data_IF_944670098574
#
_entry.id   IF_944670098574
#
_cell.length_a   1.000
_cell.length_b   1.000
_cell.length_c   1.000
_cell.angle_alpha   90.00
_cell.angle_beta   90.00
_cell.angle_gamma   90.00
#
_symmetry.space_group_name_H-M   'P 1'
#
loop_
_entity.id
_entity.type
_entity.pdbx_description
1 polymer ?
#
# COMPACT_ATOMS: atom_id res chain seq x y z
N UNK A 1 12.79 -6.09 -2.38
CA UNK A 1 12.62 -5.33 -0.77
C UNK A 1 13.78 -5.22 0.11
N UNK A 2 14.68 -6.10 -0.12
CA UNK A 2 16.79 -5.64 0.52
C UNK A 2 17.54 -5.63 -0.42
N UNK A 3 16.81 -5.16 -1.75
CA UNK A 3 18.28 -5.58 -3.39
C UNK A 3 18.88 -6.60 -3.25
N UNK A 4 18.73 -7.16 -2.24
CA UNK A 4 19.65 -8.51 -2.63
C UNK A 4 19.55 -9.52 -3.26
N UNK A 5 18.74 -9.50 -4.80
CA UNK A 5 18.69 -10.36 -6.01
C UNK A 5 17.90 -11.38 -5.52
N UNK A 6 17.33 -11.52 -4.04
CA UNK A 6 16.00 -12.58 -4.08
C UNK A 6 14.74 -12.28 -3.97
N UNK A 7 13.60 -13.10 -4.81
CA UNK A 7 12.14 -12.71 -4.76
C UNK A 7 12.08 -12.80 -3.15
N UNK A 8 11.82 -11.55 -2.14
CA UNK A 8 11.02 -11.29 -0.63
C UNK A 8 9.33 -11.15 -1.24
N UNK A 9 9.11 -11.78 -0.59
CA UNK A 9 7.06 -11.15 -0.53
C UNK A 9 6.71 -10.84 0.33
N UNK A 10 5.28 -10.26 0.20
CA UNK A 10 4.61 -9.79 1.66
C UNK A 10 3.35 -10.57 1.89
N UNK A 11 2.94 -11.08 2.91
CA UNK A 11 1.46 -11.87 2.91
C UNK A 11 0.51 -10.53 4.05
N UNK A 12 -0.89 -10.71 3.52
CA UNK A 12 -1.46 -10.00 4.34
C UNK A 12 -2.78 -11.22 4.53
N UNK A 13 -3.05 -11.48 6.14
CA UNK A 13 -3.64 -12.35 6.64
C UNK A 13 -4.02 -12.40 8.29
N UNK A 14 -4.86 -12.85 8.47
CA UNK A 14 -5.47 -12.79 10.03
C UNK A 14 -6.46 -13.73 10.73
N UNK A 15 -6.49 -14.32 11.32
CA UNK A 15 -7.45 -15.22 12.38
C UNK A 15 -8.38 -14.08 12.95
N UNK A 16 -9.13 -14.70 13.90
CA UNK A 16 -9.89 -13.92 15.14
C UNK A 16 -9.42 -12.74 15.78
N UNK A 17 -8.04 -12.09 15.24
CA UNK A 17 -7.64 -11.05 16.01
C UNK A 17 -7.73 -10.11 15.19
N UNK A 18 -7.53 -9.98 14.36
CA UNK A 18 -7.04 -9.17 13.17
C UNK A 18 -6.60 -9.74 11.83
N UNK A 19 -6.33 -8.80 11.18
CA UNK A 19 -5.65 -9.30 9.96
C UNK A 19 -4.06 -8.10 9.73
N UNK A 20 -2.89 -9.43 9.26
CA UNK A 20 -1.50 -8.68 9.85
C UNK A 20 -0.46 -8.78 8.12
N UNK A 21 -0.14 -7.54 8.34
CA UNK A 21 1.05 -7.64 6.94
C UNK A 21 2.38 -8.27 8.09
N UNK A 22 2.76 -8.93 7.38
CA UNK A 22 4.43 -9.65 7.52
C UNK A 22 4.71 -10.01 6.14
N UNK A 23 6.14 -8.99 6.63
CA UNK A 23 6.94 -9.48 5.55
C UNK A 23 7.58 -10.75 5.59
N UNK A 24 8.29 -11.35 4.64
CA UNK A 24 9.04 -12.42 3.95
C UNK A 24 9.71 -12.25 3.78
N UNK A 25 11.21 -11.88 4.48
CA UNK A 25 12.96 -11.62 2.97
C UNK A 25 13.65 -12.93 2.75
N UNK A 26 13.54 -13.19 1.66
CA UNK A 26 14.70 -14.10 1.57
C UNK A 26 15.94 -13.81 1.86
N UNK A 27 17.08 -14.28 2.03
CA UNK A 27 18.51 -14.43 2.74
C UNK A 27 19.06 -15.71 2.40
N UNK A 28 20.27 -14.87 1.90
CA UNK A 28 21.41 -15.65 0.99
C UNK A 28 21.88 -16.84 1.99
N UNK A 29 21.67 -17.87 2.72
CA UNK A 29 21.97 -18.95 3.59
C UNK A 29 21.20 -19.12 4.85
N UNK A 30 20.85 -19.99 5.67
CA UNK A 30 20.37 -20.25 6.97
C UNK A 30 20.37 -19.05 8.16
N UNK A 31 18.88 -18.39 7.95
CA UNK A 31 17.71 -19.08 8.11
C UNK A 31 17.44 -18.41 7.02
N UNK A 32 16.75 -19.22 5.65
CA UNK A 32 16.47 -18.55 4.01
C UNK A 32 15.82 -17.86 3.80
N UNK A 33 14.88 -17.45 4.99
CA UNK A 33 13.93 -16.88 5.17
C UNK A 33 13.63 -15.99 6.50
N UNK A 34 13.89 -15.10 6.67
CA UNK A 34 13.57 -14.17 7.82
C UNK A 34 12.31 -13.71 7.62
N UNK A 35 11.23 -13.52 8.67
CA UNK A 35 10.15 -13.24 8.82
C UNK A 35 10.24 -11.57 9.65
N UNK A 36 9.26 -10.69 9.24
CA UNK A 36 8.82 -9.35 10.13
C UNK A 36 7.81 -9.06 10.26
N UNK A 37 6.97 -8.69 11.35
CA UNK A 37 5.73 -8.07 11.30
C UNK A 37 5.85 -6.54 11.49
N UNK A 38 5.46 -6.07 10.34
CA UNK A 38 5.90 -4.73 9.77
C UNK A 38 4.70 -4.28 10.57
N UNK A 39 3.24 -4.49 10.98
CA UNK A 39 2.40 -4.00 11.77
C UNK A 39 1.19 -5.26 12.19
N UNK A 40 1.02 -4.83 13.08
CA UNK A 40 0.28 -5.96 14.16
C UNK A 40 -1.48 -5.38 14.31
N UNK A 41 -1.52 -4.11 13.19
CA UNK A 41 -2.35 -4.01 12.98
C UNK A 41 -4.01 -4.26 12.14
N UNK A 42 -5.19 -4.30 12.60
CA UNK A 42 -6.08 -4.96 11.71
C UNK A 42 -6.61 -4.73 10.82
N UNK A 43 -5.89 -4.42 9.66
CA UNK A 43 -6.29 -3.76 8.18
C UNK A 43 -7.26 -4.76 8.16
N UNK A 44 -8.39 -4.29 7.48
CA UNK A 44 -9.75 -5.07 7.08
C UNK A 44 -9.84 -4.98 5.54
N UNK A 45 -10.44 -5.60 4.85
CA UNK A 45 -11.53 -5.22 3.31
C UNK A 45 -10.47 -3.74 2.85
N UNK A 46 -9.10 -4.13 2.99
CA UNK A 46 -8.44 -3.41 2.26
C UNK A 46 -7.87 -3.68 1.00
N UNK A 47 -6.84 -2.92 0.29
CA UNK A 47 -5.78 -3.56 -1.13
C UNK A 47 -4.44 -3.04 -0.92
N UNK A 48 -3.56 -3.61 -1.32
CA UNK A 48 -2.21 -3.07 -1.48
C UNK A 48 -1.24 -3.28 -2.62
N UNK A 49 -0.34 -2.53 -3.12
CA UNK A 49 0.76 -2.60 -3.69
C UNK A 49 2.20 -2.28 -4.17
N UNK A 50 2.97 -2.26 -4.44
CA UNK A 50 4.16 -1.93 -4.54
C UNK A 50 4.30 -1.11 -5.53
N UNK A 51 5.58 -0.03 -4.98
CA UNK A 51 5.98 1.08 -5.86
C UNK A 51 7.09 1.99 -5.45
N UNK A 52 8.33 1.79 -5.71
CA UNK A 52 9.07 3.12 -5.31
C UNK A 52 8.34 4.25 -4.83
N UNK A 53 8.02 4.21 -3.62
CA UNK A 53 7.17 5.47 -3.42
C UNK A 53 8.09 7.10 -3.38
N UNK A 54 9.36 7.22 -2.93
CA UNK A 54 10.00 8.30 -2.83
C UNK A 54 11.46 7.92 -3.59
N UNK A 55 11.46 7.46 -4.68
CA UNK A 55 12.37 7.70 -5.92
C UNK A 55 14.04 7.17 -5.17
N UNK A 56 14.00 6.40 -4.08
CA UNK A 56 15.16 5.99 -3.39
C UNK A 56 15.62 4.93 -3.94
N UNK A 57 14.99 4.17 -4.86
CA UNK A 57 15.35 2.53 -5.66
C UNK A 57 15.75 1.28 -4.51
N UNK A 58 14.47 1.64 -3.67
CA UNK A 58 13.73 0.74 -2.62
C UNK A 58 12.60 0.35 -2.71
N UNK A 59 11.83 -0.37 -2.75
CA UNK A 59 10.10 -1.16 -3.02
C UNK A 59 9.71 -1.13 -1.69
N UNK A 60 8.73 0.35 -1.60
CA UNK A 60 7.60 0.98 -0.53
C UNK A 60 6.56 0.16 -1.30
N UNK A 61 5.08 0.27 -0.39
CA UNK A 61 4.04 -0.29 -0.21
C UNK A 61 3.50 0.63 0.10
N UNK A 62 2.01 0.85 -0.61
CA UNK A 62 0.60 1.28 -0.57
C UNK A 62 -0.07 0.39 0.05
N UNK A 63 -0.40 0.35 1.46
CA UNK A 63 -1.83 -0.28 1.30
C UNK A 63 -3.23 0.66 2.21
N UNK A 64 -4.32 0.37 1.64
CA UNK A 64 -5.33 1.25 1.59
C UNK A 64 -6.44 0.01 2.49
N UNK A 65 -7.43 0.82 3.41
CA UNK A 65 -8.52 -0.26 4.09
C UNK A 65 -9.11 0.50 6.03
N UNK A 66 -10.02 -0.56 5.91
CA UNK A 66 -9.84 -0.24 7.70
C UNK A 66 -9.32 -0.65 8.32
N UNK A 67 -8.88 0.60 9.24
CA UNK A 67 -8.00 0.02 10.17
C UNK A 67 -8.64 0.31 11.44
N UNK A 68 -9.17 -0.45 12.02
CA UNK A 68 -9.04 -0.66 13.84
C UNK A 68 -8.33 -1.33 14.27
N UNK A 69 -7.80 -0.66 15.95
CA UNK A 69 -9.35 0.46 16.47
C UNK A 69 -9.04 1.57 16.73
N UNK A 70 -8.35 1.82 15.61
CA UNK A 70 -7.95 3.33 15.56
C UNK A 70 -8.74 4.14 15.18
N UNK A 71 -8.58 5.53 14.72
CA UNK A 71 -9.71 6.50 14.32
C UNK A 71 -8.64 7.42 13.43
N UNK A 72 -8.75 7.97 12.73
CA UNK A 72 -10.19 7.62 11.31
C UNK A 72 -9.94 5.47 11.06
N UNK A 73 -11.35 5.35 11.02
CA UNK A 73 -11.53 3.81 10.82
C UNK A 73 -10.59 3.59 9.15
N UNK A 74 -10.63 4.56 8.74
CA UNK A 74 -10.34 4.17 6.92
C UNK A 74 -9.42 4.87 6.77
N UNK A 75 -7.96 4.12 6.51
CA UNK A 75 -6.60 5.24 5.80
C UNK A 75 -5.89 4.69 4.39
N UNK A 76 -5.36 5.27 4.30
CA UNK A 76 -4.05 4.68 3.04
C UNK A 76 -2.74 5.42 3.78
N UNK A 77 -1.90 4.46 3.73
CA UNK A 77 -0.99 4.79 4.27
C UNK A 77 0.08 3.92 3.79
N UNK A 78 1.47 5.04 3.41
CA UNK A 78 2.55 4.03 2.65
C UNK A 78 3.67 3.72 3.82
N UNK A 79 4.08 2.68 3.50
CA UNK A 79 4.90 2.00 4.29
C UNK A 79 6.68 2.05 3.89
N UNK A 80 7.36 3.01 3.69
CA UNK A 80 8.30 3.45 3.34
C UNK A 80 9.54 2.13 3.94
N UNK A 81 10.07 1.67 3.16
CA UNK A 81 11.63 0.60 2.69
C UNK A 81 12.67 1.84 3.08
N UNK A 82 13.57 1.39 4.32
CA UNK A 82 14.43 1.87 3.80
C UNK A 82 16.04 1.06 3.68
N UNK A 83 15.52 0.38 2.57
CA UNK A 83 16.20 -0.55 1.67
C UNK A 83 17.00 -2.49 2.68
N UNK A 84 16.68 -2.12 3.82
CA UNK A 84 16.57 -3.44 4.60
C UNK A 84 15.13 -4.22 5.20
N UNK A 85 14.65 -3.58 4.64
CA UNK A 85 12.78 -4.35 4.79
C UNK A 85 12.45 -4.19 5.97
N UNK A 86 13.06 -2.65 6.21
CA UNK A 86 12.22 -2.65 7.96
C UNK A 86 11.94 -0.78 7.24
N UNK A 87 10.15 -1.13 7.50
CA UNK A 87 8.89 -0.04 6.79
C UNK A 87 8.48 0.51 8.09
N UNK A 88 8.45 1.79 7.67
CA UNK A 88 8.17 3.19 8.16
C UNK A 88 6.58 3.38 8.10
N UNK A 89 5.24 3.48 8.82
CA UNK A 89 4.32 4.03 8.46
C UNK A 89 4.39 5.26 8.10
N UNK A 90 3.92 5.98 6.89
CA UNK A 90 3.70 7.15 6.81
C UNK A 90 1.95 7.48 6.27
N UNK A 91 0.79 7.68 6.62
CA UNK A 91 -0.51 8.00 7.08
C UNK A 91 -0.37 9.33 5.41
N UNK A 92 -1.22 9.08 4.49
CA UNK A 92 -1.47 9.59 3.02
C UNK A 92 -2.58 10.07 3.24
N UNK A 93 -3.69 9.67 3.88
CA UNK A 93 -5.00 9.77 3.93
C UNK A 93 -5.67 11.42 3.57
N UNK A 94 -5.09 12.38 3.82
CA UNK A 94 -5.34 13.63 2.84
C UNK A 94 -5.16 13.87 1.39
N UNK A 95 -4.40 12.94 0.73
CA UNK A 95 -3.81 12.71 -0.45
C UNK A 95 -4.29 11.89 -1.32
N UNK A 96 -4.19 10.18 -0.70
CA UNK A 96 -5.06 8.80 -1.47
C UNK A 96 -6.28 8.92 -0.37
N UNK A 97 -7.56 9.11 -1.04
CA UNK A 97 -9.13 8.78 -0.69
C UNK A 97 -8.91 7.08 0.07
N UNK A 98 -9.12 7.27 1.10
CA UNK A 98 -9.04 5.40 1.64
C UNK A 98 -10.32 4.58 1.41
N UNK A 99 -9.84 3.91 0.62
CA UNK A 99 -11.33 2.71 0.24
C UNK A 99 -11.22 1.26 0.81
N UNK A 100 -12.55 0.81 0.99
CA UNK A 100 -12.70 -0.35 0.89
C UNK A 100 -13.37 -1.23 0.42
N UNK A 101 -12.81 -2.83 0.33
CA UNK A 101 -13.78 -3.62 -0.69
C UNK A 101 -13.58 -3.46 -2.13
N UNK A 102 -12.06 -3.48 -2.18
CA UNK A 102 -11.61 -2.58 -3.36
C UNK A 102 -10.33 -3.24 -3.94
N UNK A 103 -9.45 -3.23 -4.71
CA UNK A 103 -8.18 -2.94 -5.28
C UNK A 103 -7.97 -1.54 -5.38
N UNK A 104 -6.24 -1.65 -5.71
CA UNK A 104 -5.25 -0.40 -6.33
C UNK A 104 -4.36 -1.44 -7.06
N UNK A 105 -3.73 0.04 -7.76
CA UNK A 105 -2.79 -0.36 -9.10
C UNK A 105 -1.67 0.62 -9.08
N UNK A 106 -0.18 0.35 -9.78
CA UNK A 106 0.72 1.30 -9.87
C UNK A 106 1.03 0.92 -11.48
N UNK A 107 0.43 2.07 -12.35
CA UNK A 107 0.45 1.60 -14.10
C UNK A 107 0.78 3.04 -14.28
N UNK A 108 2.08 3.12 -14.98
CA UNK A 108 2.36 4.48 -16.31
C UNK A 108 1.49 4.20 -17.29
N UNK A 109 0.58 5.26 -17.11
CA UNK A 109 -0.57 5.32 -18.34
C UNK A 109 -0.31 6.34 -19.48
N UNK A 110 0.39 7.10 -19.30
CA UNK A 110 0.44 8.00 -20.21
C UNK A 110 2.30 8.24 -20.94
N UNK A 111 2.86 7.02 -20.71
CA UNK A 111 4.27 6.46 -20.79
C UNK A 111 5.42 7.31 -20.94
N UNK A 112 5.16 8.24 -19.87
CA UNK A 112 6.03 9.07 -18.92
C UNK A 112 7.47 8.34 -18.59
N UNK A 113 7.19 7.56 -17.89
CA UNK A 113 8.20 6.21 -17.08
C UNK A 113 7.76 7.00 -15.74
N UNK A 114 6.85 7.37 -15.03
CA UNK A 114 5.72 8.06 -13.83
C UNK A 114 4.80 6.89 -13.67
N UNK A 115 4.41 5.93 -12.26
CA UNK A 115 3.68 5.21 -12.11
C UNK A 115 2.55 6.18 -11.72
N UNK A 116 1.29 6.28 -12.00
CA UNK A 116 -0.17 6.67 -11.70
C UNK A 116 -0.74 5.68 -10.77
N UNK A 117 -1.46 5.99 -9.81
CA UNK A 117 -2.00 5.11 -9.20
C UNK A 117 -3.75 4.92 -9.47
N UNK A 118 -4.02 4.01 -9.69
CA UNK A 118 -5.58 3.76 -9.79
C UNK A 118 -5.80 2.98 -8.34
N UNK A 119 -7.36 3.28 -8.16
CA UNK A 119 -7.79 3.12 -6.82
C UNK A 119 -9.34 2.75 -7.30
N UNK A 120 -9.84 1.55 -6.67
CA UNK A 120 -11.21 1.15 -6.93
C UNK A 120 -11.86 0.71 -5.58
N UNK A 121 -13.41 0.97 -5.21
CA UNK A 121 -13.65 0.63 -3.73
C UNK A 121 -14.57 1.51 -3.43
N UNK A 122 -15.23 1.36 -1.94
CA UNK A 122 -15.91 2.18 -1.23
C UNK A 122 -15.52 2.86 -0.39
N UNK A 123 -15.71 4.26 0.15
CA UNK A 123 -15.84 4.80 1.00
C UNK A 123 -15.74 4.40 2.63
N UNK A 124 -17.21 3.14 2.77
CA UNK A 124 -17.34 3.24 3.69
C UNK A 124 -17.88 1.51 3.28
N UNK A 125 -18.28 1.15 4.75
CA UNK A 125 -18.22 -0.82 4.99
C UNK A 125 -20.10 -0.79 5.09
N UNK A 126 -20.87 -0.02 5.73
CA UNK A 126 -22.11 0.54 5.87
C UNK A 126 -22.81 1.37 4.94
N UNK A 127 -22.16 1.96 4.09
CA UNK A 127 -23.22 2.49 2.88
C UNK A 127 -22.23 3.25 2.22
N UNK A 128 -21.31 3.20 2.00
CA UNK A 128 -19.87 3.92 0.88
C UNK A 128 -20.37 3.99 -0.40
N UNK A 129 -19.91 5.42 -0.89
CA UNK A 129 -20.26 5.44 -2.41
C UNK A 129 -18.97 4.77 -2.72
N UNK A 130 -19.17 4.02 -4.29
CA UNK A 130 -18.54 3.86 -5.20
C UNK A 130 -17.63 4.95 -5.48
N UNK A 131 -16.39 4.70 -5.35
CA UNK A 131 -15.31 5.41 -5.98
C UNK A 131 -14.34 4.64 -6.94
N UNK A 132 -13.69 5.49 -8.41
CA UNK A 132 -12.93 4.86 -9.00
C UNK A 132 -11.84 5.97 -9.56
N UNK A 133 -10.66 6.20 -8.78
CA UNK A 133 -9.64 7.55 -8.73
C UNK A 133 -8.52 7.12 -9.81
N UNK A 134 -7.70 7.86 -10.33
CA UNK A 134 -6.57 7.82 -10.80
C UNK A 134 -5.82 9.26 -10.39
N UNK A 135 -4.73 8.79 -9.46
CA UNK A 135 -3.87 9.56 -9.39
C UNK A 135 -2.85 10.29 -9.92
N UNK A 136 -1.98 11.55 -10.21
CA UNK A 136 -0.94 11.82 -11.38
C UNK A 136 0.33 11.41 -10.39
N UNK A 137 1.58 10.97 -10.46
CA UNK A 137 3.17 11.69 -9.70
C UNK A 137 2.98 13.13 -10.43
N UNK A 138 2.57 14.42 -9.63
CA UNK A 138 3.53 15.35 -10.31
C UNK A 138 4.35 16.24 -8.76
N UNK A 139 5.72 15.73 -9.26
CA UNK A 139 6.56 16.67 -8.45
C UNK A 139 6.78 15.71 -6.96
N UNK A 140 6.97 15.17 -7.62
CA UNK A 140 7.24 13.61 -6.16
C UNK A 140 5.91 13.85 -5.12
N UNK A 141 4.56 14.28 -5.65
CA UNK A 141 3.51 13.32 -4.96
C UNK A 141 2.55 13.12 -5.85
N UNK A 142 1.34 12.64 -5.33
CA UNK A 142 0.15 12.15 -5.93
C UNK A 142 -0.86 12.78 -6.22
N UNK A 143 -1.47 13.33 -7.02
CA UNK A 143 -2.77 14.20 -7.24
C UNK A 143 -3.74 13.76 -7.92
N UNK A 144 -4.58 13.88 -7.58
CA UNK A 144 -6.34 13.67 -8.26
C UNK A 144 -6.14 14.20 -9.66
N UNK A 145 -6.36 12.83 -10.31
CA UNK A 145 -6.53 13.48 -12.52
C UNK A 145 -8.13 14.16 -11.93
N UNK A 146 -7.93 15.28 -12.62
CA UNK A 146 -9.02 16.17 -12.55
C UNK A 146 -10.14 15.33 -13.73
N UNK A 147 -9.81 14.83 -14.83
CA UNK A 147 -10.74 13.83 -15.85
C UNK A 147 -11.15 12.69 -14.62
N UNK A 148 -12.39 13.05 -14.40
CA UNK A 148 -13.28 11.86 -13.83
C UNK A 148 -14.15 11.04 -14.94
N UNK A 149 -13.61 9.92 -14.77
CA UNK A 149 -13.94 8.81 -15.51
C UNK A 149 -15.76 8.84 -15.49
N UNK A 150 -16.22 9.76 -16.05
CA UNK A 150 -18.09 9.84 -15.78
C UNK A 150 -18.39 8.95 -17.15
#
# INVERSE_FOLDING_TARGET
MNNDGLFDYISWGGGNGGQKYRVYIRVNGPPWLISEVIDSIGWRHGAMDFVDWDDNGDMDFLAMGHFQPYSPAYQSVVFLNDGTAHFTPNVVTSTIEPLVNGSLDFVDLNNDGALELITIGFTSLSKGEKRSNIYQLQSGSYQPNSKRLC
#
